data_IF_263938482404
#
_entry.id   IF_263938482404
#
_cell.length_a   1.000
_cell.length_b   1.000
_cell.length_c   1.000
_cell.angle_alpha   90.00
_cell.angle_beta   90.00
_cell.angle_gamma   90.00
#
_symmetry.space_group_name_H-M   'P 1'
#
loop_
_entity.id
_entity.type
_entity.pdbx_description
1 polymer ?
#
# COMPACT_ATOMS: atom_id res chain seq x y z
N UNK A 1 -11.20 8.64 3.24
CA UNK A 1 -11.14 7.26 2.80
C UNK A 1 -12.90 6.79 2.55
N UNK A 2 -13.57 7.39 3.50
CA UNK A 2 -15.11 6.10 3.42
C UNK A 2 -15.60 6.27 2.20
N UNK A 3 -15.45 7.65 1.46
CA UNK A 3 -15.78 8.09 -0.23
C UNK A 3 -15.04 6.63 -1.07
N UNK A 4 -13.93 6.67 -1.04
CA UNK A 4 -13.05 5.86 -1.96
C UNK A 4 -13.36 4.13 -1.50
N UNK A 5 -13.43 4.08 -0.56
CA UNK A 5 -14.09 2.80 0.45
C UNK A 5 -15.44 2.54 -0.56
N UNK A 6 -16.43 3.53 -0.64
CA UNK A 6 -17.98 3.06 -0.68
C UNK A 6 -17.90 2.79 -2.07
N UNK A 7 -16.85 3.53 -3.04
CA UNK A 7 -16.92 3.65 -4.50
C UNK A 7 -15.89 2.60 -4.40
N UNK A 8 -15.58 1.85 -3.95
CA UNK A 8 -14.46 0.12 -4.34
C UNK A 8 -15.61 -0.72 -3.62
N UNK A 9 -16.28 -0.64 -3.03
CA UNK A 9 -17.26 -1.62 -2.63
C UNK A 9 -18.29 -1.91 -4.01
N UNK A 10 -18.50 -0.67 -4.59
CA UNK A 10 -19.65 -0.95 -5.47
C UNK A 10 -18.66 -1.22 -6.78
N UNK A 11 -17.73 -0.49 -7.10
CA UNK A 11 -16.82 -1.33 -8.36
C UNK A 11 -16.72 -2.28 -8.31
N UNK A 12 -16.62 -3.36 -7.09
CA UNK A 12 -16.14 -4.69 -6.95
C UNK A 12 -17.82 -5.66 -6.99
N UNK A 13 -18.37 -4.78 -6.38
CA UNK A 13 -19.92 -5.78 -6.45
C UNK A 13 -20.60 -6.05 -8.00
N UNK A 14 -20.50 -4.25 -8.85
CA UNK A 14 -20.20 -4.64 -10.56
C UNK A 14 -19.67 -5.45 -10.87
N UNK A 15 -18.33 -5.78 -10.54
CA UNK A 15 -17.41 -6.55 -11.55
C UNK A 15 -17.27 -8.08 -10.62
N UNK A 16 -18.69 -8.65 -9.81
CA UNK A 16 -18.66 -9.67 -8.79
C UNK A 16 -17.28 -10.03 -8.61
N UNK A 17 -16.16 -8.92 -7.71
CA UNK A 17 -14.82 -9.34 -7.19
C UNK A 17 -14.60 -9.47 -5.54
N UNK A 18 -16.44 -9.02 -5.07
CA UNK A 18 -15.98 -9.45 -3.47
C UNK A 18 -16.14 -10.33 -3.09
N UNK A 19 -15.38 -10.85 -1.72
CA UNK A 19 -14.85 -11.89 -1.10
C UNK A 19 -16.01 -13.12 -1.27
N UNK A 20 -16.30 -14.08 -2.07
CA UNK A 20 -17.56 -15.01 -1.69
C UNK A 20 -17.55 -15.79 -0.60
N UNK A 21 -19.06 -15.30 0.25
CA UNK A 21 -19.13 -15.80 1.37
C UNK A 21 -20.47 -16.88 1.48
N UNK A 22 -20.73 -17.93 0.77
CA UNK A 22 -21.84 -18.85 0.82
C UNK A 22 -21.19 -19.98 1.20
N UNK A 23 -20.20 -20.27 1.87
CA UNK A 23 -20.02 -21.15 2.52
C UNK A 23 -17.83 -20.77 3.22
N UNK A 24 -18.33 -21.68 3.81
CA UNK A 24 -17.21 -21.64 5.02
C UNK A 24 -15.73 -21.75 4.46
N UNK A 25 -15.55 -22.58 3.75
CA UNK A 25 -14.46 -22.97 2.90
C UNK A 25 -14.14 -21.83 1.76
N UNK A 26 -15.62 -21.92 0.99
CA UNK A 26 -15.15 -21.17 -0.16
C UNK A 26 -14.91 -19.46 0.47
N UNK A 27 -15.44 -19.05 1.56
CA UNK A 27 -14.80 -17.56 2.56
C UNK A 27 -13.30 -18.12 2.48
N UNK A 28 -13.00 -19.14 2.89
CA UNK A 28 -11.53 -18.90 3.54
C UNK A 28 -10.48 -18.92 2.43
N UNK A 29 -10.81 -19.92 1.08
CA UNK A 29 -10.14 -20.16 -0.04
C UNK A 29 -9.87 -18.30 -0.47
N UNK A 30 -11.47 -18.25 -0.34
CA UNK A 30 -11.21 -16.27 -1.31
C UNK A 30 -10.83 -15.54 -0.09
N UNK A 31 -10.66 -15.94 0.77
CA UNK A 31 -10.13 -14.54 1.98
C UNK A 31 -8.47 -14.74 1.92
N UNK A 32 -7.51 -16.18 1.34
CA UNK A 32 -6.55 -16.51 1.48
C UNK A 32 -5.94 -16.69 0.28
N UNK A 33 -7.03 -16.06 -1.20
CA UNK A 33 -6.52 -15.52 -2.48
C UNK A 33 -6.15 -14.49 -2.22
N UNK A 34 -7.49 -13.56 -1.99
CA UNK A 34 -6.76 -12.06 -2.02
C UNK A 34 -6.35 -11.45 -1.01
N UNK A 35 -5.56 -12.19 0.09
CA UNK A 35 -4.43 -11.71 1.09
C UNK A 35 -3.21 -12.22 0.23
N UNK A 36 -2.85 -13.52 -0.40
CA UNK A 36 -1.67 -13.55 -1.30
C UNK A 36 -1.94 -12.39 -2.68
N UNK A 37 -2.94 -11.69 -3.18
CA UNK A 37 -2.75 -10.89 -4.38
C UNK A 37 -2.70 -9.72 -3.51
N UNK A 38 -3.32 -9.23 -2.77
CA UNK A 38 -2.19 -8.00 -1.83
C UNK A 38 -0.67 -7.97 -1.07
N UNK A 39 -0.81 -9.66 -1.26
CA UNK A 39 1.26 -9.50 -0.97
C UNK A 39 1.83 -9.06 -2.36
N UNK A 40 1.59 -9.97 -3.11
CA UNK A 40 1.76 -9.46 -4.69
C UNK A 40 1.78 -8.07 -4.99
N UNK A 41 1.11 -7.24 -4.55
CA UNK A 41 0.89 -5.40 -5.05
C UNK A 41 2.10 -4.90 -4.29
N UNK A 42 2.12 -5.55 -2.87
CA UNK A 42 3.12 -5.23 -1.96
C UNK A 42 4.38 -5.04 -2.56
N UNK A 43 4.84 -6.14 -3.18
CA UNK A 43 5.95 -6.55 -3.96
C UNK A 43 6.24 -5.57 -4.89
N UNK A 44 5.36 -5.60 -5.66
CA UNK A 44 5.14 -4.63 -6.80
C UNK A 44 5.67 -3.57 -6.43
N UNK A 45 5.55 -2.65 -5.40
CA UNK A 45 6.10 -1.33 -5.07
C UNK A 45 7.41 -1.56 -4.80
N UNK A 46 7.85 -3.01 -3.88
CA UNK A 46 9.16 -2.81 -3.62
C UNK A 46 9.66 -2.93 -5.37
N UNK A 47 9.55 -3.43 -6.31
CA UNK A 47 10.14 -3.49 -7.43
C UNK A 47 10.11 -2.46 -8.15
N UNK A 48 9.15 -1.44 -7.80
CA UNK A 48 9.34 0.16 -8.11
C UNK A 48 10.23 0.49 -7.15
N UNK A 49 10.50 0.60 -6.02
CA UNK A 49 11.27 1.47 -5.63
C UNK A 49 13.07 0.94 -5.81
N UNK A 50 12.96 -0.52 -6.02
CA UNK A 50 14.43 -1.20 -6.71
C UNK A 50 14.84 -0.78 -7.94
N UNK A 51 13.75 -0.47 -8.19
CA UNK A 51 13.88 0.48 -9.90
C UNK A 51 14.49 1.79 -9.80
N UNK A 52 13.72 2.88 -9.16
CA UNK A 52 14.40 3.85 -8.56
C UNK A 52 15.86 3.63 -8.07
N UNK A 53 16.55 2.84 -7.13
CA UNK A 53 17.75 2.85 -6.76
C UNK A 53 18.59 2.80 -7.86
N UNK A 54 18.33 1.55 -8.42
CA UNK A 54 19.01 1.62 -9.74
C UNK A 54 19.45 2.83 -10.96
N UNK A 55 18.65 3.33 -10.91
CA UNK A 55 18.32 4.44 -12.12
C UNK A 55 19.10 5.31 -11.01
N UNK A 56 18.85 5.87 -10.08
CA UNK A 56 19.65 6.51 -9.75
C UNK A 56 21.56 6.03 -9.20
N UNK A 57 21.48 4.77 -9.05
CA UNK A 57 23.12 4.68 -8.57
C UNK A 57 23.64 4.31 -10.36
N UNK A 58 22.98 4.17 -11.44
CA UNK A 58 23.29 4.41 -12.79
C UNK A 58 23.78 5.92 -13.15
N UNK A 59 22.70 6.70 -12.83
CA UNK A 59 23.17 8.06 -13.11
C UNK A 59 24.16 8.82 -12.54
N UNK A 60 24.41 8.09 -11.24
CA UNK A 60 25.75 8.67 -10.51
C UNK A 60 27.10 8.12 -10.79
N UNK A 61 26.71 7.08 -11.53
CA UNK A 61 28.25 6.19 -12.02
C UNK A 61 28.61 6.89 -13.50
N UNK A 62 27.55 7.43 -13.91
CA UNK A 62 27.51 8.59 -15.03
C UNK A 62 28.06 10.09 -14.56
N UNK A 63 28.88 10.51 -13.43
CA UNK A 63 28.59 11.54 -12.86
C UNK A 63 27.72 12.23 -12.79
N UNK A 64 26.26 11.87 -13.11
CA UNK A 64 25.54 13.18 -12.63
C UNK A 64 25.57 13.19 -10.68
N UNK A 65 24.97 14.45 -10.06
CA UNK A 65 24.86 14.67 -8.85
C UNK A 65 24.06 13.72 -8.54
N UNK A 66 23.82 13.22 -7.19
CA UNK A 66 23.10 12.31 -6.29
C UNK A 66 21.50 12.87 -5.87
N UNK A 67 21.88 14.15 -5.65
CA UNK A 67 20.25 14.59 -5.49
C UNK A 67 19.32 15.01 -6.04
N UNK A 68 20.15 15.22 -7.88
CA UNK A 68 19.32 15.18 -8.80
C UNK A 68 19.12 13.63 -9.98
N UNK A 69 19.98 12.57 -9.56
CA UNK A 69 19.87 11.52 -9.82
C UNK A 69 18.60 11.00 -9.56
N UNK A 70 18.60 11.39 -8.14
CA UNK A 70 17.26 10.94 -7.16
C UNK A 70 16.16 11.36 -7.19
N UNK A 71 16.14 12.59 -8.17
CA UNK A 71 15.06 13.53 -8.52
C UNK A 71 13.95 13.07 -9.84
N UNK A 72 15.16 12.97 -10.22
CA UNK A 72 15.17 11.91 -11.66
C UNK A 72 14.17 10.70 -11.47
N UNK A 73 14.72 9.94 -10.78
CA UNK A 73 14.41 8.53 -10.50
C UNK A 73 13.15 8.33 -10.01
N UNK A 74 12.71 9.55 -8.84
CA UNK A 74 11.72 9.73 -8.37
C UNK A 74 10.41 9.70 -9.19
N UNK A 75 11.05 10.65 -10.52
CA UNK A 75 10.04 10.88 -11.58
C UNK A 75 9.73 10.29 -12.37
N UNK A 76 10.45 9.33 -12.76
CA UNK A 76 10.32 8.50 -13.73
C UNK A 76 9.33 7.09 -13.18
N UNK A 77 9.53 6.57 -11.70
CA UNK A 77 8.75 5.56 -11.21
C UNK A 77 7.21 5.93 -11.02
N UNK A 78 7.28 7.16 -10.97
CA UNK A 78 6.19 7.63 -9.70
C UNK A 78 4.40 7.24 -10.40
N UNK A 79 4.33 6.77 -11.70
CA UNK A 79 3.04 6.80 -12.40
C UNK A 79 2.73 5.30 -11.67
N UNK A 80 3.85 4.49 -12.20
CA UNK A 80 3.57 3.14 -12.12
C UNK A 80 3.61 2.83 -10.39
N UNK A 81 4.52 3.41 -9.38
CA UNK A 81 4.37 3.28 -7.90
C UNK A 81 2.94 3.83 -7.15
N UNK A 82 2.26 4.63 -8.31
CA UNK A 82 0.68 4.99 -7.83
C UNK A 82 -0.30 4.16 -8.34
N UNK A 83 -0.16 3.40 -9.00
CA UNK A 83 -1.12 1.77 -9.95
C UNK A 83 -0.82 1.07 -8.79
N UNK A 84 0.51 0.25 -8.32
CA UNK A 84 1.00 -0.43 -7.06
C UNK A 84 0.29 -0.56 -5.94
N UNK A 85 -0.01 0.81 -5.90
CA UNK A 85 -0.34 1.46 -4.30
C UNK A 85 -1.86 1.41 -4.37
N UNK A 86 -2.61 1.96 -5.26
CA UNK A 86 -3.95 1.81 -5.90
C UNK A 86 -4.37 0.50 -5.53
N UNK A 87 -3.30 -0.37 -6.40
CA UNK A 87 -4.00 -2.12 -6.05
C UNK A 87 -3.87 -2.33 -4.59
N UNK A 88 -3.24 -2.02 -4.00
CA UNK A 88 -3.15 -2.38 -2.72
C UNK A 88 -3.94 -1.95 -1.90
N UNK A 89 -4.58 -0.40 -1.92
CA UNK A 89 -5.43 0.02 -1.54
C UNK A 89 -7.18 -0.81 -1.84
N UNK A 90 -6.98 -1.25 -3.35
CA UNK A 90 -8.18 -2.31 -3.68
C UNK A 90 -8.12 -3.49 -2.98
N UNK A 91 -7.39 -4.18 -2.79
CA UNK A 91 -7.29 -5.34 -1.40
C UNK A 91 -7.71 -5.07 -0.67
N UNK A 92 -7.21 -3.59 0.51
CA UNK A 92 -7.31 -3.01 1.59
C UNK A 92 -8.53 -2.87 1.65
N UNK A 93 -9.47 -2.17 1.05
CA UNK A 93 -10.63 -1.77 0.97
C UNK A 93 -11.76 -2.83 0.90
N UNK A 94 -11.10 -4.10 -0.05
CA UNK A 94 -11.85 -5.30 0.11
C UNK A 94 -11.82 -6.11 1.07
N UNK A 95 -11.57 -6.00 1.91
CA UNK A 95 -10.75 -6.63 3.30
C UNK A 95 -11.99 -5.78 3.94
N UNK A 96 -11.50 -4.41 4.37
CA UNK A 96 -12.39 -3.63 5.42
C UNK A 96 -13.85 -3.64 5.01
N UNK A 97 -14.34 -3.69 3.40
CA UNK A 97 -16.10 -3.73 3.05
C UNK A 97 -16.38 -5.52 3.36
N UNK A 98 -15.58 -6.42 3.28
CA UNK A 98 -15.70 -8.02 3.80
C UNK A 98 -16.07 -7.94 5.31
N UNK A 99 -15.22 -7.54 5.93
CA UNK A 99 -15.36 -7.33 7.48
C UNK A 99 -16.16 -6.07 8.31
N UNK A 100 -16.97 -5.36 7.78
CA UNK A 100 -17.57 -4.08 8.29
C UNK A 100 -16.63 -3.00 8.60
N UNK A 101 -15.83 -3.17 8.31
CA UNK A 101 -14.75 -1.90 8.84
C UNK A 101 -14.35 -0.20 8.56
N UNK A 102 -14.70 0.24 9.27
CA UNK A 102 -14.29 1.87 8.68
C UNK A 102 -12.74 1.90 8.72
N UNK A 103 -12.41 1.84 7.32
CA UNK A 103 -11.14 1.93 7.27
C UNK A 103 -10.38 3.83 8.03
N UNK A 104 -11.07 4.22 7.62
CA UNK A 104 -10.98 5.95 8.02
C UNK A 104 -10.67 5.61 9.69
N UNK A 105 -11.61 5.64 10.53
CA UNK A 105 -12.58 5.47 11.76
C UNK A 105 -10.97 4.90 12.42
N UNK A 106 -10.64 3.73 12.01
CA UNK A 106 -9.48 2.77 12.32
C UNK A 106 -8.09 3.58 11.82
N UNK A 107 -7.83 4.03 11.11
CA UNK A 107 -6.75 5.13 10.61
C UNK A 107 -6.86 6.10 11.71
N UNK A 108 -7.38 6.84 11.86
CA UNK A 108 -7.45 8.23 12.93
C UNK A 108 -7.36 7.70 14.16
N UNK A 109 -7.96 6.73 14.99
CA UNK A 109 -8.12 5.98 15.65
C UNK A 109 -6.37 5.13 16.40
N UNK A 110 -5.95 4.99 14.78
CA UNK A 110 -4.62 5.01 15.24
C UNK A 110 -3.50 5.37 15.09
N UNK A 111 -3.61 7.06 14.75
CA UNK A 111 -2.70 7.72 14.64
C UNK A 111 -2.60 8.71 15.50
N UNK A 112 -3.86 8.70 16.44
CA UNK A 112 -4.20 9.17 17.78
C UNK A 112 -3.26 8.43 18.96
N UNK A 113 -3.39 6.85 18.89
CA UNK A 113 -2.41 6.20 19.66
C UNK A 113 -1.19 6.04 19.62
N UNK A 114 -0.78 6.31 18.06
CA UNK A 114 0.37 6.25 17.65
C UNK A 114 1.16 7.72 18.38
N UNK A 115 0.55 8.90 18.26
CA UNK A 115 0.74 10.26 18.87
C UNK A 115 1.02 10.50 20.31
N UNK A 116 -0.01 9.81 21.19
CA UNK A 116 0.51 9.12 22.77
C UNK A 116 1.37 8.22 22.84
N UNK A 117 2.00 7.72 21.68
CA UNK A 117 2.91 6.19 22.50
C UNK A 117 4.08 7.26 22.81
N UNK A 118 4.90 6.79 24.34
CA UNK A 118 5.94 7.68 25.21
C UNK A 118 7.36 6.67 24.22
N UNK A 119 7.33 5.72 23.89
CA UNK A 119 8.05 5.18 23.36
C UNK A 119 8.56 5.39 21.44
N UNK A 120 8.68 6.89 21.74
CA UNK A 120 9.66 7.21 20.47
C UNK A 120 10.61 6.93 20.87
N UNK A 121 11.41 6.09 19.47
CA UNK A 121 12.43 5.94 19.56
C UNK A 121 13.78 6.73 19.88
N UNK A 122 14.33 6.62 21.06
CA UNK A 122 14.85 7.66 21.98
C UNK A 122 16.88 7.31 21.06
N UNK A 123 16.53 8.35 20.16
CA UNK A 123 17.98 9.03 19.30
C UNK A 123 18.88 8.28 20.38
N UNK A 124 20.39 8.06 20.05
CA UNK A 124 21.13 8.56 20.38
C UNK A 124 21.73 10.18 20.75
N UNK A 125 21.73 10.48 22.26
CA UNK A 125 22.18 11.77 22.88
C UNK A 125 23.91 11.79 22.67
N UNK A 126 24.10 12.06 21.05
CA UNK A 126 25.58 12.23 21.42
C UNK A 126 26.05 13.30 22.61
N UNK A 127 26.66 13.16 23.30
CA UNK A 127 27.56 14.07 24.42
C UNK A 127 28.56 14.69 23.46
#
# INVERSE_FOLDING_TARGET
MKKLQEFTKQYHEEMNWQIKADDYERTKSSLLTNYMLLTTEVAEIAEELRKAFNMTNTLINEGMDEEKAFEMAKTAIKDDLGKEMADCLAYITKFGNYFDIDLEESFYTKMQEVKNRKNKDVGVVKK
#
